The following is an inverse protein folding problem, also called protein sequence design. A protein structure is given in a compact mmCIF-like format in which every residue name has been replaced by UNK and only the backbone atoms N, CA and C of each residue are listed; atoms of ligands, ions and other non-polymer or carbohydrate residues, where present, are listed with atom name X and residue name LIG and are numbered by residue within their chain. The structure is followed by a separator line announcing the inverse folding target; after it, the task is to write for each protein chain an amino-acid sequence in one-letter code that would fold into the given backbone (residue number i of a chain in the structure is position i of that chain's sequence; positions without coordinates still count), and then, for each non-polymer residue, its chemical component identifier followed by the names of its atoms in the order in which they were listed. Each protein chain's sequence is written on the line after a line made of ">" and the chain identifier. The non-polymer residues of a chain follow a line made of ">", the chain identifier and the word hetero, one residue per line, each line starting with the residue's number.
data_IF_330018838559
#
_entry.id   IF_330018838559
#
_cell.length_a   1.000
_cell.length_b   1.000
_cell.length_c   1.000
_cell.angle_alpha   90.00
_cell.angle_beta   90.00
_cell.angle_gamma   90.00
#
_symmetry.space_group_name_H-M   'P 1'
#
loop_
_entity.id
_entity.type
_entity.pdbx_description
1 polymer ?
#
# COMPACT_ATOMS: atom_id res chain seq x y z
N UNK A 1 -4.94 15.57 -11.88
CA UNK A 1 -5.30 14.35 -11.96
C UNK A 1 -4.69 13.48 -13.58
N UNK A 2 -3.98 12.64 -13.16
CA UNK A 2 -3.67 11.99 -13.85
C UNK A 2 -4.01 10.22 -14.15
N UNK A 3 -4.33 9.69 -15.37
CA UNK A 3 -4.87 8.17 -15.50
C UNK A 3 -4.56 7.44 -16.41
N UNK A 4 -4.22 6.34 -16.10
CA UNK A 4 -3.58 5.24 -17.33
C UNK A 4 -3.96 4.03 -17.27
N UNK A 5 -4.24 3.40 -18.18
CA UNK A 5 -4.63 2.04 -18.69
C UNK A 5 -3.52 1.54 -19.27
N UNK A 6 -2.58 0.57 -19.08
CA UNK A 6 -1.22 -0.21 -19.45
C UNK A 6 -1.42 -1.38 -19.18
N UNK A 7 -1.46 -2.25 -20.51
CA UNK A 7 -1.27 -4.16 -20.32
C UNK A 7 0.05 -4.20 -19.39
N UNK A 8 1.08 -3.50 -19.21
CA UNK A 8 2.61 -4.06 -18.68
C UNK A 8 2.73 -3.35 -17.83
N UNK A 9 3.15 -2.26 -17.66
CA UNK A 9 4.16 -1.38 -16.42
C UNK A 9 3.69 -0.06 -16.78
N UNK A 10 3.34 0.64 -15.77
CA UNK A 10 3.74 1.97 -15.29
C UNK A 10 4.55 2.37 -14.08
N UNK A 11 4.98 3.30 -14.50
CA UNK A 11 6.18 4.71 -13.89
C UNK A 11 5.36 5.99 -14.09
N UNK A 12 5.11 6.41 -12.97
CA UNK A 12 4.68 7.71 -12.38
C UNK A 12 5.96 8.44 -11.45
N UNK A 13 6.86 9.54 -11.96
CA UNK A 13 7.54 10.00 -11.55
C UNK A 13 7.26 11.56 -11.28
N UNK A 14 7.32 11.88 -10.15
CA UNK A 14 7.37 13.27 -9.96
C UNK A 14 5.77 13.99 -10.47
N UNK A 15 5.25 13.86 -9.20
CA UNK A 15 4.00 13.98 -9.31
C UNK A 15 3.35 15.48 -8.31
N UNK A 16 2.03 16.12 -8.44
CA UNK A 16 1.65 16.69 -7.56
C UNK A 16 0.16 16.64 -7.19
N UNK A 17 -0.25 16.02 -7.79
CA UNK A 17 -1.95 16.13 -7.61
C UNK A 17 -2.24 14.44 -7.55
N UNK A 18 -2.96 14.15 -7.80
CA UNK A 18 -4.08 12.99 -7.75
C UNK A 18 -3.79 12.09 -9.10
N UNK A 19 -2.89 10.56 -8.97
CA UNK A 19 -2.87 9.72 -10.15
C UNK A 19 -3.60 8.32 -9.90
N UNK A 20 -4.60 8.24 -11.10
CA UNK A 20 -4.99 6.99 -10.94
C UNK A 20 -4.85 5.74 -12.04
N UNK A 21 -4.64 4.60 -11.28
CA UNK A 21 -3.80 3.38 -12.14
C UNK A 21 -5.40 2.70 -12.11
N UNK A 22 -6.53 2.34 -12.81
CA UNK A 22 -7.12 1.62 -13.04
C UNK A 22 -7.18 0.38 -13.50
N UNK A 23 -6.01 0.20 -14.44
CA UNK A 23 -5.47 -1.28 -14.28
C UNK A 23 -4.14 -0.99 -14.71
N UNK A 24 -2.98 -2.36 -14.28
CA UNK A 24 -1.90 -2.25 -15.10
C UNK A 24 -2.20 -3.82 -14.92
N UNK A 25 -1.70 -5.04 -15.74
CA UNK A 25 -1.38 -6.62 -15.53
C UNK A 25 -0.14 -6.53 -15.27
N UNK A 26 1.36 -5.97 -15.08
CA UNK A 26 1.93 -6.62 -14.52
C UNK A 26 2.51 -5.39 -12.90
N UNK A 27 3.18 -4.65 -13.13
CA UNK A 27 3.60 -3.49 -11.87
C UNK A 27 3.98 -1.72 -12.43
N UNK A 28 3.47 -1.86 -10.99
CA UNK A 28 3.00 0.06 -11.00
C UNK A 28 3.91 0.54 -9.99
N UNK A 29 5.57 1.24 -10.58
CA UNK A 29 5.75 2.08 -9.92
C UNK A 29 5.76 3.78 -9.75
N UNK A 30 5.23 3.76 -8.57
CA UNK A 30 5.13 5.27 -8.07
C UNK A 30 6.37 6.09 -7.16
N UNK A 31 6.90 7.12 -7.33
CA UNK A 31 7.68 7.75 -6.67
C UNK A 31 7.80 9.21 -7.09
N UNK A 32 8.00 9.90 -6.09
CA UNK A 32 7.50 11.17 -5.45
C UNK A 32 6.34 12.41 -6.12
N UNK A 33 5.54 11.86 -5.27
CA UNK A 33 3.74 12.03 -5.44
C UNK A 33 3.22 12.56 -3.86
N UNK A 34 2.96 13.93 -3.84
CA UNK A 34 2.45 14.14 -2.52
C UNK A 34 1.08 14.34 -2.23
N UNK A 35 -0.09 13.97 -3.16
CA UNK A 35 -1.31 14.21 -2.89
C UNK A 35 -1.94 12.59 -2.76
N UNK A 36 -2.34 11.95 -3.94
CA UNK A 36 -3.14 10.93 -3.89
C UNK A 36 -2.69 9.84 -4.78
N UNK A 37 -2.88 8.75 -4.64
CA UNK A 37 -2.35 7.73 -5.43
C UNK A 37 -3.56 6.69 -5.21
N UNK A 38 -4.38 6.02 -6.34
CA UNK A 38 -4.98 4.80 -6.25
C UNK A 38 -5.01 4.22 -7.20
N UNK A 39 -4.62 2.68 -7.15
CA UNK A 39 -4.40 1.63 -8.02
C UNK A 39 -4.89 0.39 -7.75
N UNK A 40 -5.96 -0.01 -8.90
CA UNK A 40 -7.31 -0.71 -8.92
C UNK A 40 -6.94 -2.50 -9.21
N UNK A 41 -5.86 -2.23 -9.95
CA UNK A 41 -5.23 -3.73 -10.04
C UNK A 41 -4.10 -3.53 -10.78
N UNK A 42 -3.05 -4.32 -10.28
CA UNK A 42 -1.53 -4.63 -10.59
C UNK A 42 -1.10 -6.16 -9.79
N UNK A 43 -0.14 -6.45 -10.69
CA UNK A 43 0.41 -7.56 -10.00
C UNK A 43 1.58 -7.23 -8.52
N UNK A 44 2.00 -6.17 -9.04
CA UNK A 44 2.91 -5.93 -7.68
C UNK A 44 2.80 -4.30 -8.03
N UNK A 45 3.43 -3.40 -6.71
CA UNK A 45 2.98 -2.00 -6.34
C UNK A 45 4.47 -1.43 -5.50
N UNK A 46 5.09 -0.94 -6.26
CA UNK A 46 6.13 -0.28 -5.62
C UNK A 46 6.01 1.36 -5.73
N UNK A 47 6.06 1.74 -4.47
CA UNK A 47 5.94 2.61 -3.71
C UNK A 47 6.57 3.52 -3.08
N UNK A 48 7.26 4.85 -3.18
CA UNK A 48 8.29 5.49 -2.78
C UNK A 48 8.17 7.02 -2.46
N UNK A 49 7.77 7.38 -1.35
CA UNK A 49 6.63 8.75 -1.55
C UNK A 49 6.34 9.39 -0.40
N UNK A 50 6.40 10.83 0.38
CA UNK A 50 5.37 11.49 1.14
C UNK A 50 4.00 11.40 0.56
N UNK A 51 3.16 10.87 0.06
CA UNK A 51 1.71 10.99 -0.67
C UNK A 51 1.03 11.18 0.96
N UNK A 52 -0.07 12.31 0.83
CA UNK A 52 -0.92 12.06 1.91
C UNK A 52 -1.59 11.01 2.07
N UNK A 53 -2.32 10.32 1.22
CA UNK A 53 -3.30 9.02 1.19
C UNK A 53 -3.20 7.79 0.08
N UNK A 54 -2.38 6.82 0.19
CA UNK A 54 -2.61 5.72 -0.66
C UNK A 54 -4.02 4.85 -0.79
N UNK A 55 -4.40 4.83 -1.70
CA UNK A 55 -6.25 3.47 -1.83
C UNK A 55 -5.53 2.30 -3.15
N UNK A 56 -5.20 1.28 -2.49
CA UNK A 56 -5.18 0.04 -3.29
C UNK A 56 -6.22 -0.85 -3.31
N UNK A 57 -6.91 -1.64 -4.72
CA UNK A 57 -7.72 -2.46 -4.52
C UNK A 57 -7.62 -3.72 -5.67
N UNK A 58 -8.30 -4.54 -5.02
CA UNK A 58 -8.56 -6.09 -5.95
C UNK A 58 -7.52 -7.12 -6.33
N UNK A 59 -5.89 -6.51 -6.67
CA UNK A 59 -5.22 -7.44 -7.25
C UNK A 59 -3.98 -7.79 -6.59
N UNK A 60 -3.18 -6.79 -6.07
CA UNK A 60 -1.68 -6.59 -5.69
C UNK A 60 -1.51 -7.83 -5.13
N UNK A 61 -0.50 -8.96 -5.90
CA UNK A 61 0.02 -10.04 -5.11
C UNK A 61 1.41 -10.13 -4.66
N UNK A 62 2.00 -8.70 -4.72
CA UNK A 62 2.99 -7.66 -3.90
C UNK A 62 2.98 -6.46 -3.63
N UNK A 63 2.96 -6.30 -2.32
CA UNK A 63 2.78 -4.36 -2.03
C UNK A 63 4.16 -3.93 -1.78
N UNK A 64 4.64 -3.09 -2.31
CA UNK A 64 6.23 -2.20 -1.15
C UNK A 64 5.81 -0.75 -1.36
N UNK A 65 5.52 -0.85 -0.35
CA UNK A 65 5.47 0.86 0.79
C UNK A 65 6.37 1.26 1.31
N UNK A 66 6.99 2.83 1.14
CA UNK A 66 8.10 3.44 1.32
C UNK A 66 7.89 4.56 1.78
N UNK A 67 8.53 5.50 3.05
CA UNK A 67 7.78 6.81 3.38
C UNK A 67 6.87 7.41 3.70
N UNK A 68 6.92 8.01 4.51
CA UNK A 68 5.52 8.76 5.27
C UNK A 68 4.48 9.45 4.78
N UNK A 69 3.65 8.37 4.30
CA UNK A 69 2.82 8.79 3.74
C UNK A 69 1.64 9.10 5.02
N UNK A 70 0.52 9.50 5.11
CA UNK A 70 -0.27 9.78 6.07
C UNK A 70 -1.72 8.83 6.50
N UNK A 71 -2.26 8.47 5.25
CA UNK A 71 -2.67 7.13 5.66
C UNK A 71 -3.18 6.41 4.32
N UNK A 72 -2.66 4.31 4.67
CA UNK A 72 -2.81 3.51 3.43
C UNK A 72 -3.91 2.73 4.10
N UNK A 73 -4.20 2.67 2.67
CA UNK A 73 -5.36 1.80 2.69
C UNK A 73 -5.71 0.73 1.56
N UNK A 74 -5.20 -0.56 2.20
CA UNK A 74 -5.59 -2.25 1.14
C UNK A 74 -6.50 -2.62 1.78
N UNK A 75 -7.15 -3.23 0.40
CA UNK A 75 -7.89 -3.90 0.23
C UNK A 75 -8.21 -5.66 -0.93
N UNK A 76 -7.75 -6.45 -0.22
CA UNK A 76 -7.97 -7.82 -0.71
C UNK A 76 -6.20 -8.13 -1.60
N UNK A 77 -5.22 -8.17 -0.71
CA UNK A 77 -4.06 -8.58 -1.32
C UNK A 77 -4.10 -10.32 -0.87
N UNK A 78 -3.69 -10.72 -2.81
CA UNK A 78 -3.48 -11.92 -3.20
C UNK A 78 -2.45 -13.14 -1.84
N UNK A 79 -1.08 -12.09 -1.84
CA UNK A 79 -0.08 -12.94 -1.34
C UNK A 79 0.58 -12.02 -0.12
N UNK A 80 1.77 -11.11 -0.25
CA UNK A 80 2.25 -10.55 0.83
C UNK A 80 2.03 -8.82 0.34
N UNK A 81 2.10 -8.18 1.86
CA UNK A 81 1.85 -6.96 2.03
C UNK A 81 3.30 -6.08 3.27
N UNK A 82 4.11 -5.64 2.21
CA UNK A 82 5.12 -4.93 3.07
C UNK A 82 5.27 -3.33 3.18
N UNK A 83 4.78 -3.03 4.79
CA UNK A 83 5.31 -1.38 4.46
C UNK A 83 5.97 -1.23 5.91
N UNK A 84 6.89 -0.31 5.34
CA UNK A 84 8.18 0.47 5.79
C UNK A 84 8.20 1.94 6.41
N UNK A 85 8.43 2.45 7.04
CA UNK A 85 8.79 3.76 7.60
C UNK A 85 7.66 4.61 7.53
N UNK A 86 6.40 4.81 8.36
CA UNK A 86 5.01 5.24 8.34
C UNK A 86 5.34 6.59 9.50
N UNK A 87 4.31 7.28 9.19
CA UNK A 87 3.73 8.25 10.57
C UNK A 87 2.58 8.12 10.71
N UNK A 88 1.15 7.90 10.33
CA UNK A 88 0.16 8.16 10.82
C UNK A 88 -0.59 6.60 10.74
N UNK A 89 -1.61 6.15 10.37
CA UNK A 89 -2.67 5.51 9.85
C UNK A 89 -1.95 4.71 8.93
N UNK A 90 -2.20 2.85 8.72
CA UNK A 90 -2.51 1.26 7.92
C UNK A 90 -3.30 0.42 8.66
N UNK A 91 -4.55 0.57 7.42
CA UNK A 91 -4.94 -0.30 7.32
C UNK A 91 -5.03 -1.54 5.87
N UNK A 92 -5.10 -2.62 6.17
CA UNK A 92 -5.30 -3.84 5.26
C UNK A 92 -5.90 -5.14 5.99
N UNK A 93 -7.70 -4.84 5.05
CA UNK A 93 -8.21 -5.39 5.35
C UNK A 93 -8.52 -6.92 5.13
N UNK A 94 -7.67 -7.66 3.92
CA UNK A 94 -7.84 -9.09 3.61
C UNK A 94 -6.49 -9.21 3.35
N UNK A 95 -5.64 -10.13 3.78
CA UNK A 95 -4.39 -10.66 2.62
C UNK A 95 -4.34 -11.77 3.10
N UNK A 96 -4.03 -12.87 2.08
CA UNK A 96 -3.80 -14.52 2.28
C UNK A 96 -2.78 -14.73 2.94
N UNK A 97 -1.67 -14.17 2.70
CA UNK A 97 -0.17 -14.56 3.28
C UNK A 97 0.34 -13.62 4.37
N UNK A 98 1.40 -12.69 3.69
CA UNK A 98 2.20 -12.02 5.27
C UNK A 98 1.74 -10.56 5.31
N UNK A 99 1.66 -10.36 6.09
CA UNK A 99 1.79 -8.60 6.32
C UNK A 99 2.79 -8.37 7.23
N UNK A 100 3.57 -7.52 6.86
CA UNK A 100 5.15 -7.03 7.19
C UNK A 100 4.96 -5.44 7.97
N UNK A 101 4.94 -5.08 8.81
CA UNK A 101 4.74 -3.61 9.33
C UNK A 101 6.20 -2.97 10.18
N UNK A 102 7.27 -2.49 9.68
CA UNK A 102 8.03 -1.91 10.24
C UNK A 102 8.11 -0.31 10.21
N UNK A 103 8.48 -0.06 11.73
CA UNK A 103 8.76 1.23 11.78
C UNK A 103 7.55 2.38 11.46
N UNK A 104 6.75 3.01 12.79
CA UNK A 104 5.47 3.66 12.38
C UNK A 104 4.82 4.24 13.75
N UNK A 105 3.90 5.18 13.43
CA UNK A 105 3.90 6.06 14.62
C UNK A 105 2.53 5.93 15.58
N UNK A 106 1.61 5.69 14.63
CA UNK A 106 0.17 5.63 15.37
C UNK A 106 -0.63 4.66 15.35
N UNK A 107 -1.34 4.20 14.30
CA UNK A 107 -2.77 3.17 14.15
C UNK A 107 -2.43 2.02 13.11
N UNK A 108 -2.52 0.98 13.36
CA UNK A 108 -2.36 -0.58 12.37
C UNK A 108 -3.41 -1.23 12.47
N UNK A 109 -4.33 -1.77 11.60
CA UNK A 109 -5.53 -2.07 11.94
C UNK A 109 -5.43 -3.56 10.79
N UNK A 110 -5.36 -4.73 11.03
CA UNK A 110 -5.35 -6.11 10.21
C UNK A 110 -6.20 -6.93 10.53
N UNK A 111 -7.55 -6.59 10.25
CA UNK A 111 -8.82 -7.13 10.13
C UNK A 111 -8.76 -8.97 10.00
N UNK A 112 -8.31 -8.93 8.66
CA UNK A 112 -8.50 -10.45 8.41
C UNK A 112 -6.96 -10.65 7.25
N UNK A 113 -5.69 -11.47 8.37
CA UNK A 113 -4.96 -12.16 8.03
C UNK A 113 -5.27 -13.63 7.49
N UNK A 114 -4.67 -14.53 6.89
CA UNK A 114 -4.90 -16.06 6.95
C UNK A 114 -3.32 -16.82 7.76
N UNK A 115 -2.10 -15.98 7.34
CA UNK A 115 -1.06 -16.49 7.57
C UNK A 115 0.07 -16.03 8.62
N UNK A 116 0.38 -15.18 8.40
CA UNK A 116 1.27 -13.97 9.37
C UNK A 116 1.12 -12.52 9.21
N UNK A 117 1.10 -12.09 10.61
CA UNK A 117 1.63 -10.58 10.61
C UNK A 117 2.66 -9.70 11.47
N UNK A 118 4.17 -9.74 11.03
CA UNK A 118 4.97 -9.66 11.99
C UNK A 118 4.54 -7.46 11.70
N UNK A 119 5.09 -7.42 13.57
CA UNK A 119 4.89 -6.21 13.22
C UNK A 119 6.11 -5.27 14.65
N UNK A 120 7.01 -4.78 13.58
CA UNK A 120 8.18 -4.03 14.54
C UNK A 120 8.43 -2.35 14.56
N UNK A 121 8.83 -2.55 16.06
CA UNK A 121 8.76 -1.20 16.59
C UNK A 121 7.31 -0.41 16.16
N UNK A 122 6.38 -0.50 17.05
CA UNK A 122 5.47 0.09 17.28
C UNK A 122 5.47 1.52 18.20
N UNK A 123 4.93 2.74 18.20
CA UNK A 123 5.18 3.72 19.13
C UNK A 123 3.87 3.70 19.89
N UNK A 124 2.18 3.45 18.94
CA UNK A 124 1.23 3.81 19.69
C UNK A 124 0.47 2.67 19.93
N UNK A 125 -0.48 1.61 18.98
CA UNK A 125 -1.75 0.87 18.66
C UNK A 125 -1.61 -0.45 17.58
N UNK A 126 -1.81 -1.66 17.78
CA UNK A 126 -1.62 -2.58 16.84
C UNK A 126 -2.92 -3.43 16.99
N UNK A 127 -4.36 -3.30 16.01
CA UNK A 127 -5.44 -4.31 16.14
C UNK A 127 -5.30 -5.42 14.98
N UNK A 128 -4.63 -6.96 15.14
CA UNK A 128 -4.86 -7.73 14.28
C UNK A 128 -5.55 -8.73 15.18
N UNK A 129 -6.21 -9.44 13.62
CA UNK A 129 -6.91 -10.36 13.51
C UNK A 129 -6.74 -11.43 12.90
N UNK A 130 -6.31 -12.79 13.07
CA UNK A 130 -5.63 -14.05 12.28
C UNK A 130 -7.66 -14.40 12.39
N UNK A 131 -7.49 -14.93 11.10
CA UNK A 131 -8.57 -16.22 10.58
C UNK A 131 -8.13 -17.46 10.60
#
# INVERSE_FOLDING_TARGET
>A
MWTSLCSDHVDVTRWSDHVDVPRCSDHVDVTRCSDHVDVTRSLTMWTSLAALTMWTSLAALTMWTSLGALTMWTSLCSDDVDVTRWSDHVDVTRCSDHVDVTRWSDHVDVPRCSDHVDVTRCSDHVDVTLL
#
